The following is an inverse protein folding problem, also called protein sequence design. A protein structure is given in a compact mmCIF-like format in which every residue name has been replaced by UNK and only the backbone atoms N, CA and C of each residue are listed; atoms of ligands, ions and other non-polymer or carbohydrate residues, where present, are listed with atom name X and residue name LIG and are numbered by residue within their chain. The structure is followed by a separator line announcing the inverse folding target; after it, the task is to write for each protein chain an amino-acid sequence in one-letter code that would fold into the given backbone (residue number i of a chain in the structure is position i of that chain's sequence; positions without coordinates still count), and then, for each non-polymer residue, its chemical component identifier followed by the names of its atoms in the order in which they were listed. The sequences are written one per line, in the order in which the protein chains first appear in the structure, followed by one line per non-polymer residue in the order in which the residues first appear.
data_IF_542342031501
#
_entry.id   IF_542342031501
#
_cell.length_a   1.000
_cell.length_b   1.000
_cell.length_c   1.000
_cell.angle_alpha   90.00
_cell.angle_beta   90.00
_cell.angle_gamma   90.00
#
_symmetry.space_group_name_H-M   'P 1'
#
loop_
_entity.id
_entity.type
_entity.pdbx_description
1 polymer ?
#
# COMPACT_ATOMS: atom_id res chain seq x y z
N UNK A 1 -12.90 -51.64 20.01
CA UNK A 1 -12.17 -51.12 18.35
C UNK A 1 -13.84 -51.36 17.56
N UNK A 2 -14.08 -50.24 17.46
CA UNK A 2 -15.32 -50.53 16.11
C UNK A 2 -14.49 -50.63 15.06
N UNK A 3 -15.00 -52.06 14.85
CA UNK A 3 -14.52 -51.61 12.94
C UNK A 3 -15.63 -51.64 12.27
N UNK A 4 -15.48 -49.87 11.62
CA UNK A 4 -16.70 -49.56 11.01
C UNK A 4 -16.42 -50.26 9.59
N UNK A 5 -17.41 -50.88 9.06
CA UNK A 5 -17.67 -51.64 7.84
C UNK A 5 -17.08 -51.04 7.01
N UNK A 6 -16.33 -51.35 5.80
CA UNK A 6 -16.14 -50.85 4.47
C UNK A 6 -16.69 -49.99 3.84
N UNK A 7 -17.87 -49.89 3.75
CA UNK A 7 -19.08 -49.45 2.88
C UNK A 7 -18.70 -47.97 4.01
N UNK A 8 -19.05 -47.88 5.14
CA UNK A 8 -19.12 -46.82 6.08
C UNK A 8 -17.87 -45.73 5.59
N UNK A 9 -16.50 -46.46 5.65
CA UNK A 9 -15.78 -45.61 5.15
C UNK A 9 -15.56 -45.12 3.80
N UNK A 10 -16.20 -45.70 2.98
CA UNK A 10 -15.95 -45.02 1.56
C UNK A 10 -17.24 -43.92 2.12
N UNK A 11 -18.12 -43.86 1.78
CA UNK A 11 -18.78 -42.90 2.11
C UNK A 11 -18.63 -41.52 3.11
N UNK A 12 -17.87 -42.22 4.18
CA UNK A 12 -17.21 -40.67 4.89
C UNK A 12 -16.27 -40.01 3.70
N UNK A 13 -15.01 -41.12 3.38
CA UNK A 13 -14.30 -40.33 2.37
C UNK A 13 -14.77 -39.54 1.08
N UNK A 14 -15.97 -39.97 0.54
CA UNK A 14 -16.65 -38.85 -0.49
C UNK A 14 -17.27 -38.07 -0.22
N UNK A 15 -17.65 -38.24 1.06
CA UNK A 15 -18.09 -36.86 1.77
C UNK A 15 -17.09 -35.71 2.27
N UNK A 16 -16.20 -36.30 2.27
CA UNK A 16 -14.65 -35.54 2.79
C UNK A 16 -14.48 -34.83 1.79
N UNK A 17 -14.27 -35.76 0.76
CA UNK A 17 -13.64 -35.02 -0.75
C UNK A 17 -14.82 -34.02 -1.24
N UNK A 18 -16.06 -34.73 -1.20
CA UNK A 18 -17.11 -33.57 -1.73
C UNK A 18 -16.64 -31.99 -0.70
N UNK A 19 -16.85 -32.45 0.44
CA UNK A 19 -16.76 -30.80 1.09
C UNK A 19 -15.41 -30.43 1.17
N UNK A 20 -14.27 -31.17 0.15
CA UNK A 20 -13.15 -30.06 0.36
C UNK A 20 -13.31 -29.66 -1.08
N UNK A 21 -13.94 -30.49 -2.03
CA UNK A 21 -13.98 -29.45 -3.16
C UNK A 21 -14.99 -28.41 -3.54
N UNK A 22 -15.91 -28.47 -2.39
CA UNK A 22 -16.66 -27.49 -2.18
C UNK A 22 -15.90 -26.11 -1.28
N UNK A 23 -15.18 -26.25 -0.65
CA UNK A 23 -14.18 -25.39 -0.14
C UNK A 23 -13.53 -24.91 -0.82
N UNK A 24 -12.58 -25.69 -2.06
CA UNK A 24 -11.45 -25.18 -2.87
C UNK A 24 -12.38 -24.95 -4.10
N UNK A 25 -13.11 -25.29 -4.85
CA UNK A 25 -13.35 -25.14 -6.06
C UNK A 25 -13.34 -23.64 -6.20
N UNK A 26 -13.94 -22.58 -5.67
CA UNK A 26 -13.86 -21.10 -6.01
C UNK A 26 -12.08 -21.07 -6.09
N UNK A 27 -11.38 -21.64 -5.59
CA UNK A 27 -9.87 -21.51 -5.40
C UNK A 27 -9.51 -22.11 -7.12
N UNK A 28 -9.78 -23.09 -7.04
CA UNK A 28 -9.55 -23.96 -8.57
C UNK A 28 -9.91 -23.38 -9.70
N UNK A 29 -11.31 -22.77 -9.65
CA UNK A 29 -11.76 -21.97 -10.96
C UNK A 29 -11.41 -20.62 -11.19
N UNK A 30 -11.06 -19.73 -10.01
CA UNK A 30 -10.76 -18.56 -10.34
C UNK A 30 -9.22 -18.85 -10.83
N UNK A 31 -8.38 -19.91 -10.74
CA UNK A 31 -6.71 -20.15 -10.70
C UNK A 31 -7.06 -20.65 -12.31
N UNK A 32 -7.88 -21.52 -13.03
CA UNK A 32 -7.81 -22.40 -14.00
C UNK A 32 -8.75 -21.62 -15.22
N UNK A 33 -10.27 -21.14 -14.66
CA UNK A 33 -10.99 -20.68 -15.72
C UNK A 33 -11.00 -19.10 -15.45
N UNK A 34 -10.40 -18.18 -14.77
CA UNK A 34 -10.40 -16.85 -15.33
C UNK A 34 -9.12 -16.66 -15.67
N UNK A 35 -8.96 -17.28 -17.38
CA UNK A 35 -7.85 -16.80 -18.24
C UNK A 35 -7.78 -15.45 -18.91
N UNK A 36 -9.06 -15.01 -18.78
CA UNK A 36 -9.12 -13.09 -19.36
C UNK A 36 -8.24 -12.73 -18.53
N UNK A 37 -6.72 -12.33 -19.36
CA UNK A 37 -5.96 -11.60 -18.99
C UNK A 37 -5.05 -11.88 -17.82
N UNK A 38 -3.82 -11.67 -18.79
CA UNK A 38 -2.61 -12.12 -18.31
C UNK A 38 -1.64 -11.09 -17.20
N UNK A 39 -2.10 -11.27 -16.21
CA UNK A 39 -1.15 -11.01 -15.00
C UNK A 39 0.25 -12.25 -14.57
N UNK A 40 1.14 -11.42 -15.54
CA UNK A 40 2.26 -12.53 -15.34
C UNK A 40 3.12 -12.07 -14.30
N UNK A 41 3.31 -13.03 -13.83
CA UNK A 41 4.28 -12.85 -12.45
C UNK A 41 5.75 -13.35 -13.13
N UNK A 42 6.28 -12.46 -12.55
CA UNK A 42 7.86 -12.26 -12.97
C UNK A 42 8.86 -11.95 -11.82
N UNK A 43 9.66 -13.13 -11.75
CA UNK A 43 10.79 -13.78 -10.57
C UNK A 43 12.04 -12.73 -10.61
N UNK A 44 12.01 -12.07 -11.21
CA UNK A 44 13.56 -11.13 -11.63
C UNK A 44 13.46 -9.95 -10.65
N UNK A 45 14.31 -9.43 -10.03
CA UNK A 45 14.19 -8.22 -9.08
C UNK A 45 14.15 -7.03 -10.29
N UNK A 46 12.94 -6.56 -10.59
CA UNK A 46 12.31 -5.28 -11.52
C UNK A 46 13.22 -4.28 -11.29
N UNK A 47 14.44 -4.14 -12.46
CA UNK A 47 15.48 -3.10 -12.73
C UNK A 47 14.53 -1.79 -13.66
N UNK A 48 14.31 -1.05 -12.88
CA UNK A 48 14.15 0.13 -13.29
C UNK A 48 14.39 1.40 -13.41
N UNK A 49 14.89 2.46 -14.59
CA UNK A 49 14.88 3.84 -14.81
C UNK A 49 13.66 4.33 -14.88
N UNK A 50 13.33 5.41 -13.43
CA UNK A 50 12.23 5.95 -13.59
C UNK A 50 12.46 7.03 -13.69
N UNK A 51 11.35 7.84 -14.48
CA UNK A 51 11.64 8.82 -14.87
C UNK A 51 10.62 10.35 -14.07
N UNK A 52 11.35 11.14 -14.19
CA UNK A 52 9.79 12.12 -12.92
C UNK A 52 8.88 13.25 -14.35
N UNK A 53 9.58 13.00 -15.53
CA UNK A 53 8.92 13.35 -16.65
C UNK A 53 7.24 12.70 -17.43
N UNK A 54 6.19 13.00 -16.29
CA UNK A 54 5.34 12.33 -16.24
C UNK A 54 4.35 12.96 -15.54
N UNK A 55 2.85 12.92 -15.84
CA UNK A 55 1.77 13.14 -14.67
C UNK A 55 0.81 12.17 -14.83
N UNK A 56 0.12 11.36 -13.93
CA UNK A 56 -0.44 10.52 -13.44
C UNK A 56 -1.42 10.71 -12.39
N UNK A 57 -2.84 10.28 -12.35
CA UNK A 57 -3.15 9.37 -11.64
C UNK A 57 -4.00 8.46 -11.36
N UNK A 58 -4.20 7.59 -10.11
CA UNK A 58 -5.19 6.38 -9.87
C UNK A 58 -6.33 6.80 -9.54
N UNK A 59 -7.76 6.55 -10.31
CA UNK A 59 -8.78 7.57 -9.35
C UNK A 59 -9.35 6.95 -8.80
N UNK A 60 -10.10 5.22 -9.31
CA UNK A 60 -10.92 4.93 -8.67
C UNK A 60 -10.27 3.13 -8.53
N UNK A 61 -11.05 2.68 -7.79
CA UNK A 61 -10.99 0.75 -7.85
C UNK A 61 -12.52 0.62 -6.97
N UNK A 62 -13.21 0.02 -7.85
CA UNK A 62 -14.67 -0.70 -7.60
C UNK A 62 -14.52 -1.68 -7.93
N UNK A 63 -15.38 -2.83 -7.37
CA UNK A 63 -15.74 -4.61 -7.71
C UNK A 63 -16.31 -4.15 -9.07
N UNK A 64 -16.26 -4.99 -9.93
CA UNK A 64 -16.51 -4.90 -11.01
C UNK A 64 -17.81 -6.07 -11.51
N UNK A 65 -17.57 -7.40 -10.75
CA UNK A 65 -18.71 -8.21 -10.60
C UNK A 65 -18.34 -9.10 -8.91
N UNK A 66 -19.56 -10.32 -9.37
CA UNK A 66 -19.59 -11.10 -7.85
C UNK A 66 -18.69 -12.08 -7.59
N UNK A 67 -17.57 -11.99 -8.75
CA UNK A 67 -16.96 -12.39 -8.79
C UNK A 67 -15.28 -12.60 -8.57
N UNK A 68 -15.72 -11.31 -8.02
CA UNK A 68 -13.96 -10.60 -7.37
C UNK A 68 -13.53 -9.96 -8.38
N UNK A 69 -13.52 -9.96 -9.55
CA UNK A 69 -12.90 -9.10 -10.04
C UNK A 69 -12.87 -7.55 -9.91
N UNK A 70 -12.31 -6.71 -9.59
CA UNK A 70 -12.35 -5.33 -9.73
C UNK A 70 -11.65 -4.18 -11.11
N UNK A 71 -12.75 -3.29 -10.81
CA UNK A 71 -12.35 -2.65 -12.22
C UNK A 71 -11.34 -1.46 -11.11
N UNK A 72 -9.69 -1.21 -11.98
CA UNK A 72 -8.61 0.13 -11.63
C UNK A 72 -9.31 0.90 -12.70
N UNK A 73 -8.96 2.33 -12.06
CA UNK A 73 -8.84 3.20 -13.57
C UNK A 73 -8.24 4.63 -12.98
N UNK A 74 -8.18 5.38 -13.96
CA UNK A 74 -7.46 6.76 -14.02
C UNK A 74 -6.73 6.86 -15.16
N UNK A 75 -5.26 7.74 -15.09
CA UNK A 75 -4.89 8.65 -16.27
C UNK A 75 -3.63 8.61 -16.26
N UNK A 76 -2.81 8.75 -17.28
CA UNK A 76 -1.40 9.50 -16.96
C UNK A 76 -0.74 9.20 -18.52
N UNK A 77 0.46 10.37 -18.34
CA UNK A 77 0.62 10.28 -20.07
C UNK A 77 2.39 10.75 -19.52
N UNK A 78 3.34 11.15 -20.36
CA UNK A 78 4.82 11.19 -20.65
C UNK A 78 4.49 12.92 -20.94
N UNK A 79 5.14 13.75 -20.16
CA UNK A 79 5.23 15.42 -20.46
C UNK A 79 6.32 15.34 -21.51
N UNK A 80 7.20 15.01 -21.82
CA UNK A 80 8.35 14.99 -23.06
C UNK A 80 8.17 14.23 -23.90
N UNK A 81 6.79 12.98 -23.80
CA UNK A 81 6.50 12.84 -25.18
C UNK A 81 4.57 12.94 -25.17
N UNK A 82 4.29 14.12 -26.12
CA UNK A 82 3.44 14.25 -26.06
C UNK A 82 2.11 13.71 -27.37
N UNK A 83 2.67 13.34 -28.30
CA UNK A 83 1.93 12.89 -29.68
C UNK A 83 2.16 11.87 -29.74
N UNK A 84 2.78 10.76 -28.65
CA UNK A 84 2.92 9.46 -28.83
C UNK A 84 2.17 8.58 -28.28
N UNK A 85 0.96 9.01 -27.44
CA UNK A 85 0.42 8.38 -26.57
C UNK A 85 -1.08 7.87 -27.33
N UNK A 86 -1.08 7.68 -28.58
CA UNK A 86 -1.56 6.53 -29.55
C UNK A 86 -0.48 5.08 -29.98
N UNK A 87 0.84 5.76 -29.45
CA UNK A 87 1.97 4.88 -29.92
C UNK A 87 2.59 4.39 -28.48
N UNK A 88 1.92 4.28 -27.19
CA UNK A 88 2.28 3.82 -26.09
C UNK A 88 1.17 3.02 -25.85
N UNK A 89 1.28 1.42 -25.70
CA UNK A 89 0.71 0.66 -24.71
C UNK A 89 0.90 0.93 -22.75
N UNK A 90 -0.03 1.40 -22.01
CA UNK A 90 0.15 1.12 -21.01
C UNK A 90 -0.34 0.20 -20.10
N UNK A 91 0.06 0.01 -19.22
CA UNK A 91 0.19 -0.88 -18.48
C UNK A 91 0.28 -0.54 -16.97
N UNK A 92 -0.57 -1.32 -16.08
CA UNK A 92 -0.40 -0.93 -14.64
C UNK A 92 0.09 -2.23 -14.30
N UNK A 93 1.54 -1.71 -13.32
CA UNK A 93 2.23 -2.49 -12.20
C UNK A 93 1.98 -2.48 -11.02
N UNK A 94 1.85 -3.28 -10.44
CA UNK A 94 1.42 -3.66 -8.94
C UNK A 94 2.59 -4.44 -8.15
N UNK A 95 3.85 -3.53 -7.40
CA UNK A 95 4.90 -3.73 -7.39
C UNK A 95 4.68 -3.95 -5.41
N UNK A 96 5.31 -4.79 -5.12
CA UNK A 96 5.28 -5.57 -3.60
C UNK A 96 7.28 -5.77 -3.81
N UNK A 97 7.43 -6.17 -2.27
CA UNK A 97 9.12 -6.80 -2.30
C UNK A 97 9.56 -7.86 -2.91
N UNK A 98 8.83 -8.84 -3.21
CA UNK A 98 8.91 -10.19 -3.50
C UNK A 98 8.08 -10.52 -4.56
N UNK A 99 7.26 -9.55 -5.23
CA UNK A 99 6.17 -10.01 -6.22
C UNK A 99 6.01 -9.09 -7.17
N UNK A 100 5.74 -9.11 -8.65
CA UNK A 100 4.76 -7.94 -9.35
C UNK A 100 3.84 -8.53 -9.80
N UNK A 101 3.04 -7.84 -10.47
CA UNK A 101 1.84 -8.08 -11.48
C UNK A 101 1.97 -6.81 -12.73
N UNK A 102 1.99 -7.53 -13.93
CA UNK A 102 1.65 -6.36 -14.61
C UNK A 102 -0.07 -7.03 -15.12
N UNK A 103 -0.69 -5.71 -15.56
CA UNK A 103 -1.78 -5.55 -15.43
C UNK A 103 -1.97 -4.84 -16.57
N UNK A 104 -2.70 -5.67 -18.04
CA UNK A 104 -2.85 -4.89 -19.34
C UNK A 104 -4.17 -3.88 -19.15
N UNK A 105 -4.05 -2.63 -19.86
CA UNK A 105 -5.16 -1.85 -20.03
C UNK A 105 -6.01 -1.16 -20.89
N UNK A 106 -7.08 -1.34 -20.83
CA UNK A 106 -7.94 -0.80 -21.93
C UNK A 106 -7.88 0.84 -22.01
N UNK A 107 -7.50 1.56 -23.26
CA UNK A 107 -7.34 2.98 -23.28
C UNK A 107 -8.56 3.66 -23.24
N UNK A 108 -8.76 4.68 -22.56
CA UNK A 108 -10.58 5.72 -22.23
C UNK A 108 -10.06 6.80 -23.00
N UNK A 109 -11.21 7.48 -23.00
CA UNK A 109 -11.12 8.91 -23.75
C UNK A 109 -11.63 9.42 -22.67
N UNK A 110 -10.57 10.88 -22.28
CA UNK A 110 -10.40 11.40 -21.05
C UNK A 110 -10.39 13.43 -21.67
N UNK A 111 -11.62 13.56 -22.26
CA UNK A 111 -12.07 14.91 -22.77
C UNK A 111 -11.03 15.71 -21.51
N UNK A 112 -11.53 15.75 -20.11
CA UNK A 112 -11.31 16.42 -19.17
C UNK A 112 -9.99 16.69 -18.84
N UNK A 113 -9.84 15.58 -18.77
CA UNK A 113 -8.33 15.69 -18.35
C UNK A 113 -7.05 16.37 -19.55
N UNK A 114 -7.93 16.37 -20.73
CA UNK A 114 -7.67 17.28 -21.94
C UNK A 114 -7.60 18.71 -21.61
N UNK A 115 -8.72 18.43 -20.98
CA UNK A 115 -9.25 20.34 -21.20
C UNK A 115 -8.19 20.49 -20.31
N UNK A 116 -8.20 20.20 -19.32
CA UNK A 116 -7.51 20.57 -17.58
C UNK A 116 -5.94 20.68 -17.75
N UNK A 117 -5.05 20.06 -19.00
CA UNK A 117 -3.62 20.11 -19.49
C UNK A 117 -3.28 20.50 -20.95
N UNK A 118 -4.56 21.96 -21.20
CA UNK A 118 -4.60 22.05 -22.92
C UNK A 118 -2.88 22.66 -23.15
N UNK A 119 -2.79 23.83 -21.83
CA UNK A 119 -1.40 24.60 -22.06
C UNK A 119 -0.25 23.62 -22.13
N UNK A 120 -0.30 22.42 -21.72
CA UNK A 120 0.98 21.63 -21.37
C UNK A 120 1.23 20.86 -22.88
N UNK A 121 -0.34 20.90 -23.55
CA UNK A 121 -0.23 19.22 -24.84
C UNK A 121 -1.27 19.56 -25.19
N UNK A 122 -1.28 19.47 -26.52
CA UNK A 122 -2.40 19.57 -27.90
C UNK A 122 -3.41 17.85 -27.94
N UNK A 123 -2.97 17.18 -27.18
CA UNK A 123 -3.57 15.62 -27.32
C UNK A 123 -3.35 14.73 -26.12
N UNK A 124 -4.29 15.09 -25.47
CA UNK A 124 -4.38 14.12 -24.04
C UNK A 124 -5.74 13.29 -24.33
N UNK A 125 -6.48 12.87 -25.35
CA UNK A 125 -7.87 13.08 -25.11
C UNK A 125 -7.98 11.25 -24.76
N UNK A 126 -6.76 10.16 -25.08
CA UNK A 126 -6.29 9.06 -25.19
C UNK A 126 -5.42 8.88 -23.49
N UNK A 127 -5.40 9.86 -22.46
CA UNK A 127 -4.51 9.51 -21.11
C UNK A 127 -5.08 8.83 -20.49
N UNK A 128 -6.47 8.80 -20.23
CA UNK A 128 -7.66 7.54 -19.68
C UNK A 128 -6.92 5.90 -19.75
N UNK A 129 -6.85 5.52 -18.83
CA UNK A 129 -6.92 3.93 -18.76
C UNK A 129 -8.14 3.32 -17.93
N UNK A 130 -8.38 1.92 -17.85
CA UNK A 130 -8.85 1.36 -16.96
C UNK A 130 -8.36 0.03 -17.26
N UNK A 131 -8.02 -1.28 -15.97
CA UNK A 131 -7.83 -2.61 -15.76
C UNK A 131 -8.73 -3.12 -14.72
N UNK A 132 -8.58 -4.25 -15.11
CA UNK A 132 -9.28 -5.94 -14.98
C UNK A 132 -8.72 -6.48 -13.57
N UNK A 133 -8.87 -6.53 -12.20
CA UNK A 133 -8.01 -6.76 -11.16
C UNK A 133 -8.44 -8.07 -10.47
N UNK A 134 -8.28 -9.43 -11.01
CA UNK A 134 -9.12 -10.71 -9.93
C UNK A 134 -7.83 -10.67 -8.68
N UNK A 135 -9.21 -10.38 -7.07
CA UNK A 135 -8.48 -10.66 -6.57
C UNK A 135 -7.92 -12.22 -6.23
N UNK A 136 -7.92 -13.03 -7.25
CA UNK A 136 -7.51 -14.06 -6.92
C UNK A 136 -6.03 -14.65 -7.43
N UNK A 137 -5.78 -13.72 -8.20
CA UNK A 137 -4.48 -13.60 -9.31
C UNK A 137 -3.43 -12.60 -8.29
N UNK A 138 -4.07 -11.82 -7.49
CA UNK A 138 -3.13 -11.00 -6.48
C UNK A 138 -3.12 -11.71 -4.92
N UNK A 139 -2.11 -12.06 -4.40
CA UNK A 139 -1.69 -12.51 -3.32
C UNK A 139 -1.97 -11.29 -2.30
N UNK A 140 -2.75 -11.81 -1.06
CA UNK A 140 -2.95 -10.42 0.11
C UNK A 140 -1.36 -9.90 0.28
N UNK A 141 -1.34 -8.78 0.86
CA UNK A 141 -0.20 -7.58 0.95
C UNK A 141 -0.50 -6.43 0.41
N UNK A 142 0.37 -5.70 0.70
CA UNK A 142 0.53 -4.03 -0.26
C UNK A 142 1.53 -3.89 -1.68
N UNK A 143 0.94 -3.38 -2.29
CA UNK A 143 0.99 -3.34 -3.72
C UNK A 143 1.32 -1.84 -4.09
N UNK A 144 2.04 -1.21 -4.29
CA UNK A 144 3.10 -0.04 -5.20
C UNK A 144 1.92 -0.06 -6.35
N UNK A 145 1.47 0.95 -6.70
CA UNK A 145 0.94 0.86 -8.15
C UNK A 145 2.18 2.12 -9.03
N UNK A 146 2.30 1.22 -9.67
CA UNK A 146 3.46 2.05 -11.24
C UNK A 146 2.67 1.67 -12.23
N UNK A 147 3.15 3.01 -13.48
CA UNK A 147 2.37 2.97 -14.60
C UNK A 147 3.97 2.51 -15.61
N UNK A 148 3.64 1.49 -16.50
CA UNK A 148 4.66 1.52 -17.68
C UNK A 148 4.10 2.03 -18.90
N UNK A 149 4.87 2.55 -19.75
CA UNK A 149 4.56 3.40 -20.81
C UNK A 149 5.44 2.27 -21.79
N UNK A 150 5.03 1.38 -22.75
CA UNK A 150 5.93 0.74 -23.63
C UNK A 150 5.58 1.28 -25.00
N UNK A 151 6.62 1.45 -25.61
CA UNK A 151 6.57 1.65 -27.46
C UNK A 151 6.80 0.44 -27.63
N UNK A 152 6.09 0.21 -29.19
CA UNK A 152 5.87 -0.38 -30.08
C UNK A 152 7.28 -1.06 -30.17
N UNK A 153 7.99 0.04 -30.31
CA UNK A 153 10.05 -0.82 -31.00
C UNK A 153 10.59 -0.39 -29.95
N UNK A 154 9.98 0.75 -28.99
CA UNK A 154 11.02 1.69 -28.05
C UNK A 154 11.65 0.42 -26.37
N UNK A 155 12.09 1.86 -26.22
CA UNK A 155 11.83 1.40 -24.46
C UNK A 155 10.99 1.43 -23.62
N UNK A 156 11.09 0.86 -22.44
CA UNK A 156 9.59 0.99 -21.52
C UNK A 156 10.15 2.32 -20.79
N UNK A 157 9.11 3.36 -20.49
CA UNK A 157 9.27 4.08 -19.61
C UNK A 157 8.07 3.99 -18.05
N UNK A 158 9.12 4.01 -17.13
CA UNK A 158 8.33 3.90 -15.55
C UNK A 158 7.76 5.18 -15.05
N UNK A 159 6.65 5.33 -14.61
CA UNK A 159 5.79 6.08 -13.32
C UNK A 159 5.59 5.56 -12.22
N UNK A 160 5.78 6.65 -11.72
CA UNK A 160 6.00 5.96 -10.37
C UNK A 160 4.55 6.90 -9.43
N UNK A 161 3.33 6.26 -9.06
CA UNK A 161 2.11 6.58 -8.84
C UNK A 161 2.52 7.01 -6.90
N UNK A 162 1.54 7.76 -6.75
CA UNK A 162 1.15 7.86 -5.01
C UNK A 162 0.00 7.19 -4.64
N UNK A 163 -0.09 6.32 -5.22
CA UNK A 163 -1.20 5.03 -5.08
C UNK A 163 -0.70 3.75 -4.49
N UNK A 164 -1.38 3.15 -3.65
CA UNK A 164 -1.35 1.80 -3.21
C UNK A 164 -2.84 0.58 -3.55
N UNK A 165 -2.55 -0.39 -4.04
CA UNK A 165 -3.61 -1.24 -3.42
C UNK A 165 -2.99 -2.46 -2.15
N UNK A 166 -4.00 -2.39 -1.47
CA UNK A 166 -4.37 -3.27 -0.18
C UNK A 166 -4.93 -4.37 -0.50
N UNK A 167 -4.39 -5.51 -0.28
CA UNK A 167 -4.96 -6.88 -0.82
C UNK A 167 -5.25 -7.55 0.48
N UNK A 168 -6.81 -7.73 0.91
CA UNK A 168 -7.17 -8.52 2.23
C UNK A 168 -7.11 -9.89 1.92
N UNK A 169 -7.39 -10.84 2.67
CA UNK A 169 -8.35 -12.07 2.21
C UNK A 169 -9.92 -11.85 0.93
N UNK A 170 -10.51 -10.50 1.47
CA UNK A 170 -12.00 -10.17 1.48
C UNK A 170 -12.26 -9.43 0.01
N UNK A 171 -11.38 -8.66 0.25
CA UNK A 171 -11.08 -7.37 -0.89
C UNK A 171 -10.35 -6.54 -1.07
N UNK A 172 -9.77 -5.71 -2.43
CA UNK A 172 -8.95 -5.12 -2.76
C UNK A 172 -9.84 -3.78 -2.63
N UNK A 173 -8.54 -2.76 -1.56
CA UNK A 173 -8.43 -1.43 -1.70
C UNK A 173 -7.61 -0.57 -2.01
N UNK A 174 -8.10 0.72 -2.62
CA UNK A 174 -6.88 1.61 -2.79
C UNK A 174 -6.88 2.74 -1.74
N UNK A 175 -5.46 2.83 -2.05
CA UNK A 175 -5.18 3.34 -0.84
C UNK A 175 -4.34 4.76 -1.37
N UNK A 176 -4.53 6.13 -1.08
CA UNK A 176 -3.88 7.38 -1.43
C UNK A 176 -3.10 7.45 -0.57
N UNK A 177 -1.66 7.10 -0.42
CA UNK A 177 -0.83 7.68 0.20
C UNK A 177 0.64 7.61 -0.10
N UNK A 178 1.46 8.92 0.23
CA UNK A 178 2.86 9.28 -0.14
C UNK A 178 3.78 8.31 0.29
N UNK A 179 3.30 7.06 1.33
CA UNK A 179 3.82 6.60 1.97
C UNK A 179 4.58 5.02 1.38
N UNK A 180 3.21 5.01 0.09
CA UNK A 180 3.73 3.97 -0.25
C UNK A 180 4.74 4.03 -1.45
N UNK A 181 4.88 5.47 -2.05
CA UNK A 181 6.06 5.53 -2.72
C UNK A 181 7.71 5.21 -2.48
N UNK A 182 7.54 5.51 -1.18
CA UNK A 182 8.90 5.76 -0.36
C UNK A 182 9.39 4.22 0.07
N UNK A 183 8.12 3.40 0.89
CA UNK A 183 8.32 2.07 1.20
C UNK A 183 8.68 0.62 0.00
N UNK A 184 8.09 1.21 -1.20
CA UNK A 184 8.62 0.42 -2.31
C UNK A 184 9.68 0.51 -2.52
N UNK A 185 10.12 2.21 -2.79
CA UNK A 185 11.58 1.93 -2.89
C UNK A 185 13.17 1.77 -2.29
N UNK A 186 12.92 1.85 -1.00
CA UNK A 186 13.41 1.32 -0.13
C UNK A 186 13.52 -0.30 0.04
N UNK A 187 12.44 -0.89 -0.35
CA UNK A 187 13.02 -2.35 -0.84
C UNK A 187 13.37 -2.91 -1.79
N UNK A 188 12.98 -1.99 -3.06
CA UNK A 188 13.46 -2.70 -4.40
C UNK A 188 14.58 -2.59 -4.38
N UNK A 189 15.72 -1.62 -3.24
CA UNK A 189 16.99 -1.90 -3.66
C UNK A 189 17.86 -2.78 -3.51
N UNK A 190 17.24 -3.46 -2.05
CA UNK A 190 17.14 -4.69 -2.16
C UNK A 190 18.09 -4.59 -0.35
N UNK A 191 17.90 -3.09 -0.34
CA UNK A 191 18.44 -2.32 0.94
C UNK A 191 17.81 -3.04 2.14
N UNK A 192 18.52 -3.82 3.23
CA UNK A 192 17.52 -4.35 4.47
C UNK A 192 16.83 -2.99 5.00
N UNK A 193 15.69 -3.80 5.42
CA UNK A 193 15.47 -2.74 6.52
C UNK A 193 16.12 -1.76 7.52
N UNK A 194 17.00 -2.79 8.29
CA UNK A 194 17.99 -2.46 8.62
C UNK A 194 18.81 -0.93 8.22
N UNK A 195 18.98 -0.77 7.36
CA UNK A 195 19.40 0.92 6.12
C UNK A 195 18.60 1.43 6.45
N UNK A 196 16.81 1.62 6.67
CA UNK A 196 16.03 2.69 6.91
C UNK A 196 16.63 4.40 7.28
N UNK A 197 17.31 3.63 8.53
CA UNK A 197 18.28 4.78 9.46
C UNK A 197 19.49 4.98 8.43
N UNK A 198 19.30 4.97 7.22
CA UNK A 198 20.71 5.50 6.36
C UNK A 198 20.36 6.21 5.23
N UNK A 199 18.84 5.62 5.19
CA UNK A 199 18.52 6.56 3.70
C UNK A 199 17.55 8.03 4.12
N UNK A 200 16.81 7.67 5.37
CA UNK A 200 15.74 8.96 5.56
C UNK A 200 16.56 9.49 6.81
N UNK A 201 17.26 10.53 6.89
CA UNK A 201 17.60 11.00 7.99
C UNK A 201 16.07 11.39 9.11
N UNK A 202 16.64 10.23 10.13
CA UNK A 202 16.06 10.86 11.57
C UNK A 202 16.57 12.24 12.00
N UNK A 203 15.51 13.46 11.28
CA UNK A 203 15.93 14.61 11.54
C UNK A 203 16.30 14.89 13.12
N UNK A 204 17.06 15.29 13.04
CA UNK A 204 18.16 15.36 14.30
C UNK A 204 17.10 16.78 15.47
N UNK A 205 16.07 16.77 14.97
CA UNK A 205 14.88 17.71 15.78
C UNK A 205 13.49 17.22 15.83
N UNK A 206 13.79 15.98 16.10
CA UNK A 206 12.21 15.25 16.24
C UNK A 206 11.55 14.85 17.53
N UNK A 207 10.28 14.76 18.08
CA UNK A 207 9.83 14.05 19.49
C UNK A 207 8.88 13.20 19.28
N UNK A 208 9.10 11.83 19.65
CA UNK A 208 7.92 11.24 19.41
C UNK A 208 7.69 10.37 20.52
N UNK A 209 6.18 9.87 21.23
CA UNK A 209 6.07 8.86 21.61
C UNK A 209 4.81 8.17 21.22
N UNK A 210 4.61 6.67 21.93
CA UNK A 210 3.10 6.20 22.07
C UNK A 210 2.78 5.58 22.94
N UNK A 211 1.43 6.55 23.38
CA UNK A 211 0.72 6.46 24.55
C UNK A 211 0.66 4.92 24.86
N UNK A 212 -0.60 4.33 24.02
CA UNK A 212 -0.99 3.06 24.16
C UNK A 212 -1.72 2.18 22.64
N UNK A 213 -1.94 0.92 23.14
CA UNK A 213 -2.00 0.02 21.65
C UNK A 213 -3.57 -0.15 22.50
N UNK A 214 -4.56 -0.04 21.80
CA UNK A 214 -5.70 -0.77 22.63
C UNK A 214 -6.50 -1.56 21.54
N UNK A 215 -7.61 -2.34 21.80
CA UNK A 215 -9.11 -3.19 21.03
C UNK A 215 -9.84 -2.05 20.95
N UNK A 216 -10.04 -1.94 19.67
CA UNK A 216 -10.81 -0.70 18.85
C UNK A 216 -12.27 -1.53 19.57
N UNK A 217 -12.34 -2.27 18.47
CA UNK A 217 -13.81 -3.48 18.52
C UNK A 217 -13.64 -5.10 17.84
N UNK A 218 -14.28 -5.33 18.44
CA UNK A 218 -14.29 -7.30 18.29
C UNK A 218 -14.02 -7.59 16.82
N UNK A 219 -13.86 -6.84 16.05
CA UNK A 219 -13.55 -7.31 14.66
C UNK A 219 -11.63 -7.52 14.74
N UNK A 220 -11.26 -7.31 15.79
CA UNK A 220 -9.91 -7.18 15.30
C UNK A 220 -8.85 -5.82 15.11
N UNK A 221 -9.95 -4.72 15.33
CA UNK A 221 -9.30 -3.43 14.86
C UNK A 221 -8.66 -2.96 16.38
N UNK A 222 -7.52 -2.70 16.15
CA UNK A 222 -6.72 -1.90 17.64
C UNK A 222 -6.26 -0.66 17.00
N UNK A 223 -6.21 0.48 18.08
CA UNK A 223 -6.27 1.95 17.94
C UNK A 223 -5.04 1.71 18.39
N UNK A 224 -3.83 2.37 17.96
CA UNK A 224 -2.78 2.90 18.21
C UNK A 224 -3.02 4.76 18.14
N UNK A 225 -2.52 5.13 19.51
CA UNK A 225 -2.55 6.61 20.13
C UNK A 225 -1.26 6.93 20.67
N UNK A 226 -0.72 8.23 20.13
CA UNK A 226 0.34 8.51 20.25
C UNK A 226 0.68 10.06 20.44
N UNK A 227 2.04 10.67 20.48
CA UNK A 227 2.02 12.33 19.87
C UNK A 227 3.55 11.80 19.45
N UNK A 228 3.91 12.98 18.12
CA UNK A 228 4.97 13.12 17.68
C UNK A 228 5.32 14.36 16.97
N UNK A 229 6.32 15.12 16.37
CA UNK A 229 6.50 16.24 15.64
C UNK A 229 7.75 16.70 15.76
N UNK A 230 8.13 17.61 14.54
CA UNK A 230 9.31 18.21 14.53
C UNK A 230 9.93 19.20 15.24
N UNK A 231 10.75 19.72 15.86
CA UNK A 231 11.22 20.58 16.46
C UNK A 231 11.31 21.85 15.85
N UNK A 232 12.03 21.30 14.36
CA UNK A 232 11.96 22.22 13.35
C UNK A 232 10.59 23.77 13.17
N UNK A 233 9.93 24.16 13.67
CA UNK A 233 8.77 25.42 13.22
C UNK A 233 8.61 25.38 12.15
N UNK A 234 9.84 25.95 11.06
CA UNK A 234 9.53 25.79 9.91
C UNK A 234 8.93 24.78 8.82
N UNK A 235 9.43 23.19 9.48
CA UNK A 235 9.20 21.88 8.73
C UNK A 235 7.71 21.88 9.38
N UNK A 236 7.37 21.89 10.23
CA UNK A 236 6.45 21.50 11.04
C UNK A 236 4.90 22.04 10.78
N UNK A 237 4.93 23.56 10.02
CA UNK A 237 4.03 24.41 9.34
C UNK A 237 3.73 24.07 8.56
N UNK A 238 4.05 22.66 7.42
CA UNK A 238 4.08 22.76 6.56
C UNK A 238 3.79 20.80 6.44
N UNK A 239 3.25 20.39 7.50
CA UNK A 239 3.13 19.39 7.26
C UNK A 239 1.76 19.24 7.27
N UNK A 240 1.17 18.57 6.34
CA UNK A 240 -0.09 17.89 5.96
C UNK A 240 -0.86 16.93 6.48
N UNK A 241 0.01 15.66 6.42
CA UNK A 241 -0.58 14.76 6.80
C UNK A 241 0.57 13.59 7.87
N UNK A 242 0.22 12.32 8.50
CA UNK A 242 0.70 11.95 9.20
C UNK A 242 -0.06 10.08 8.83
N UNK A 243 0.83 9.31 8.93
CA UNK A 243 0.85 7.99 8.31
C UNK A 243 1.89 7.01 10.11
N UNK A 244 1.21 6.04 10.57
CA UNK A 244 1.58 4.81 10.84
C UNK A 244 2.21 3.80 10.13
N UNK A 245 4.00 3.46 10.27
CA UNK A 245 4.36 2.39 9.23
C UNK A 245 4.69 1.45 10.47
N UNK A 246 4.05 0.17 10.41
CA UNK A 246 4.83 -0.98 10.77
C UNK A 246 5.94 -1.66 9.76
N UNK A 247 6.65 -2.03 10.57
CA UNK A 247 8.14 -2.17 9.72
C UNK A 247 8.39 -3.79 10.56
N UNK A 248 8.55 -5.17 9.07
CA UNK A 248 9.30 -6.58 10.15
C UNK A 248 10.12 -6.64 8.67
N UNK A 249 10.78 -7.44 9.05
CA UNK A 249 12.26 -7.36 8.07
C UNK A 249 11.57 -7.88 6.43
N UNK A 250 11.07 -8.45 6.62
CA UNK A 250 10.12 -8.73 4.73
C UNK A 250 8.73 -8.01 4.45
N UNK A 251 8.35 -7.33 5.57
CA UNK A 251 6.97 -6.54 5.06
C UNK A 251 7.27 -5.59 5.81
N UNK A 252 5.96 -4.73 5.43
CA UNK A 252 5.39 -3.10 6.42
C UNK A 252 4.28 -3.08 5.53
N UNK A 253 3.64 -2.10 6.79
CA UNK A 253 1.86 -2.14 6.29
C UNK A 253 2.00 -0.15 6.71
N UNK A 254 1.44 0.18 6.14
CA UNK A 254 0.86 1.97 6.29
C UNK A 254 -0.44 2.28 6.76
N UNK A 255 -0.61 2.50 7.66
CA UNK A 255 -2.19 2.86 8.55
C UNK A 255 -1.84 4.74 8.75
N UNK A 256 -2.83 4.82 7.85
CA UNK A 256 -3.48 6.53 8.22
C UNK A 256 -3.56 7.12 9.55
N UNK A 257 -3.07 8.12 9.51
CA UNK A 257 -3.06 8.61 11.06
C UNK A 257 -3.88 10.05 11.56
N UNK A 258 -4.83 9.62 11.86
CA UNK A 258 -5.47 10.80 11.92
C UNK A 258 -5.45 12.19 13.32
N UNK A 259 -4.88 13.28 12.70
CA UNK A 259 -4.24 14.59 13.45
C UNK A 259 -4.86 14.34 14.84
N UNK A 260 -4.47 14.86 15.73
CA UNK A 260 -5.37 14.99 16.95
C UNK A 260 -4.67 16.12 17.97
N UNK A 261 -5.42 17.20 18.52
CA UNK A 261 -5.20 18.33 19.21
C UNK A 261 -4.81 17.04 20.47
N UNK A 262 -3.79 18.01 21.56
CA UNK A 262 -2.96 17.57 22.48
C UNK A 262 -2.53 18.69 23.52
N UNK A 263 -3.52 19.01 24.63
CA UNK A 263 -2.83 20.56 25.18
C UNK A 263 -2.09 19.75 25.89
N UNK A 264 -1.73 19.31 26.46
CA UNK A 264 -0.67 18.46 27.92
C UNK A 264 0.35 18.51 26.83
N UNK A 265 0.83 18.17 25.62
CA UNK A 265 1.53 17.60 25.12
C UNK A 265 1.89 19.52 24.62
N UNK A 266 1.27 20.13 24.29
CA UNK A 266 2.12 21.22 23.63
C UNK A 266 2.77 22.56 25.02
N UNK A 267 1.84 22.42 26.29
CA UNK A 267 1.95 23.29 27.51
C UNK A 267 3.18 22.54 27.63
N UNK A 268 3.42 20.86 27.97
CA UNK A 268 5.07 20.82 28.28
C UNK A 268 6.23 21.03 27.19
N UNK A 269 5.72 21.04 26.16
CA UNK A 269 7.01 21.16 25.03
C UNK A 269 7.01 22.88 24.42
N UNK A 270 6.14 23.97 25.34
CA UNK A 270 5.92 25.02 24.76
C UNK A 270 5.25 25.81 23.45
N UNK A 271 4.66 24.60 22.65
CA UNK A 271 4.35 24.40 21.67
C UNK A 271 3.84 25.71 20.93
N UNK A 272 4.22 27.07 20.60
CA UNK A 272 3.17 28.30 20.21
C UNK A 272 2.50 27.95 19.03
N UNK A 273 0.87 28.82 19.55
CA UNK A 273 -0.07 28.01 18.77
C UNK A 273 -0.19 28.65 17.28
N UNK A 274 0.80 29.08 16.54
CA UNK A 274 0.58 29.28 15.06
C UNK A 274 1.01 28.21 14.45
N UNK A 275 -0.10 27.43 14.11
CA UNK A 275 0.24 26.09 13.29
C UNK A 275 0.94 25.19 13.60
N UNK A 276 1.41 25.19 14.91
CA UNK A 276 2.10 23.31 14.86
C UNK A 276 0.65 22.68 16.11
N UNK A 277 -0.01 22.82 15.88
CA UNK A 277 -1.11 22.74 17.33
C UNK A 277 -1.61 21.28 17.03
N UNK A 278 -1.18 19.94 16.26
CA UNK A 278 -1.71 18.57 16.51
C UNK A 278 -0.75 17.98 16.59
N UNK A 279 0.23 17.83 17.24
CA UNK A 279 1.16 17.02 17.94
C UNK A 279 0.69 15.39 18.30
N UNK A 280 -0.91 14.93 19.02
CA UNK A 280 -1.36 14.01 18.60
C UNK A 280 -1.79 13.10 17.72
N UNK A 281 -1.68 11.62 17.93
CA UNK A 281 -2.17 11.12 16.24
C UNK A 281 -2.65 9.44 16.94
N UNK A 282 -3.90 9.48 16.33
CA UNK A 282 -4.50 7.65 16.22
C UNK A 282 -5.15 7.36 15.04
N UNK A 283 -4.64 5.91 15.06
CA UNK A 283 -4.77 4.89 13.40
C UNK A 283 -5.05 3.83 14.46
N UNK A 284 -5.74 3.59 13.32
CA UNK A 284 -6.92 2.31 13.19
C UNK A 284 -5.85 1.24 13.19
N UNK A 285 -5.80 -0.34 13.07
CA UNK A 285 -4.97 -1.17 13.01
C UNK A 285 -6.13 -2.16 12.94
N UNK A 286 -6.25 -2.72 11.86
CA UNK A 286 -7.28 -4.03 11.29
C UNK A 286 -5.92 -5.00 11.35
N UNK A 287 -5.72 -5.97 12.62
CA UNK A 287 -5.30 -7.30 12.68
C UNK A 287 -5.06 -8.21 11.79
N UNK A 288 -6.47 -8.69 10.68
CA UNK A 288 -6.03 -9.08 9.75
C UNK A 288 -5.37 -9.01 8.31
N UNK A 289 -4.97 -7.38 8.91
CA UNK A 289 -4.12 -7.52 7.33
C UNK A 289 -2.45 -7.82 7.84
N UNK A 290 -1.90 -7.72 9.02
CA UNK A 290 -1.02 -8.70 10.04
C UNK A 290 -0.77 -9.58 9.35
N UNK A 291 0.56 -9.87 8.74
CA UNK A 291 1.43 -11.50 9.71
C UNK A 291 1.34 -11.58 10.93
N UNK A 292 1.33 -12.78 11.79
CA UNK A 292 1.83 -13.27 12.64
C UNK A 292 3.87 -12.27 12.72
N UNK A 293 3.94 -11.68 13.86
CA UNK A 293 5.81 -11.27 13.39
C UNK A 293 5.56 -9.89 15.16
N UNK A 294 6.80 -9.72 14.65
CA UNK A 294 6.92 -8.42 15.67
C UNK A 294 7.28 -6.76 14.19
N UNK A 295 6.68 -6.05 14.57
CA UNK A 295 7.00 -5.03 13.99
C UNK A 295 7.60 -3.36 14.58
N UNK A 296 8.59 -3.15 14.22
CA UNK A 296 8.91 -1.56 14.64
C UNK A 296 7.86 -0.57 13.95
N UNK A 297 7.70 0.11 14.94
CA UNK A 297 6.70 1.47 14.62
C UNK A 297 7.43 2.99 14.29
N UNK A 298 7.58 3.07 13.05
CA UNK A 298 7.57 4.78 12.67
C UNK A 298 6.55 5.27 12.37
N UNK A 299 6.30 6.67 12.36
CA UNK A 299 5.44 7.81 12.32
C UNK A 299 5.56 8.41 11.00
N UNK A 300 5.43 8.24 10.03
CA UNK A 300 5.91 9.03 9.11
C UNK A 300 5.17 10.58 8.45
N UNK A 301 5.70 11.91 8.09
CA UNK A 301 5.30 12.46 8.19
C UNK A 301 5.24 13.61 6.67
N UNK A 302 4.08 13.94 6.18
CA UNK A 302 4.14 14.41 4.78
C UNK A 302 4.18 15.88 4.89
N UNK A 303 4.86 16.32 4.36
CA UNK A 303 5.49 18.00 3.98
C UNK A 303 4.27 18.20 2.92
N UNK A 304 4.14 19.27 2.67
CA UNK A 304 3.59 20.19 1.58
C UNK A 304 3.96 20.20 0.39
N UNK A 305 5.27 20.53 0.37
CA UNK A 305 6.51 20.50 -1.01
C UNK A 305 6.48 18.75 -1.23
N UNK A 306 6.30 18.07 -0.80
CA UNK A 306 6.00 16.36 -1.18
C UNK A 306 7.34 16.14 -0.28
N UNK A 307 7.93 16.90 0.83
CA UNK A 307 9.18 15.85 1.15
C UNK A 307 8.22 14.85 2.14
N UNK A 308 9.02 13.64 2.48
CA UNK A 308 8.87 12.84 3.55
C UNK A 308 9.44 12.82 4.74
N UNK A 309 9.03 12.68 6.04
CA UNK A 309 9.90 12.85 7.47
C UNK A 309 9.22 11.80 7.54
N UNK A 310 10.17 10.54 8.61
CA UNK A 310 9.98 9.35 9.56
C UNK A 310 10.32 10.31 10.70
N UNK A 311 10.20 9.27 11.89
CA UNK A 311 10.60 9.23 13.26
C UNK A 311 10.41 7.69 13.57
N UNK A 312 11.51 6.74 14.10
CA UNK A 312 11.30 5.58 14.93
C UNK A 312 11.23 6.21 15.93
N UNK A 313 9.74 5.22 16.60
CA UNK A 313 8.89 5.37 18.08
C UNK A 313 10.19 4.73 18.97
N UNK A 314 11.22 3.96 18.37
CA UNK A 314 11.52 2.97 19.48
C UNK A 314 10.62 2.02 20.33
N UNK A 315 9.51 1.73 19.68
CA UNK A 315 8.66 0.81 20.35
C UNK A 315 8.11 -0.18 18.93
N UNK A 316 7.64 -1.31 19.42
CA UNK A 316 7.22 -2.20 18.06
C UNK A 316 5.84 -2.73 18.88
N UNK A 317 5.33 -3.03 17.95
CA UNK A 317 4.04 -4.33 18.27
C UNK A 317 4.58 -5.80 18.07
N UNK A 318 3.58 -6.51 18.23
CA UNK A 318 3.90 -7.97 18.44
C UNK A 318 2.27 -8.30 17.76
N UNK A 319 2.50 -9.45 17.05
CA UNK A 319 1.28 -9.78 16.21
C UNK A 319 1.12 -11.12 16.57
N UNK A 320 0.51 -11.92 17.59
CA UNK A 320 0.36 -13.38 18.00
C UNK A 320 -0.82 -13.85 18.19
N UNK A 321 -1.81 -14.95 17.70
CA UNK A 321 -2.65 -15.29 17.59
C UNK A 321 -4.44 -14.33 17.54
N UNK A 322 -4.19 -13.22 16.49
CA UNK A 322 -5.15 -12.43 16.30
C UNK A 322 -5.17 -11.61 17.68
N UNK A 323 -3.94 -10.94 17.92
CA UNK A 323 -4.25 -10.31 19.30
C UNK A 323 -2.83 -9.40 19.51
N UNK A 324 -2.73 -7.83 19.33
CA UNK A 324 -1.83 -6.91 19.40
C UNK A 324 -0.89 -6.70 20.60
N UNK A 325 0.09 -6.51 20.82
CA UNK A 325 0.70 -5.99 22.17
C UNK A 325 1.91 -5.25 21.67
N UNK A 326 1.56 -3.66 22.36
CA UNK A 326 2.73 -2.47 22.41
C UNK A 326 3.70 -3.14 23.15
N UNK A 327 4.81 -3.26 22.62
CA UNK A 327 6.21 -3.09 23.78
C UNK A 327 7.05 -2.03 24.28
N UNK A 328 7.14 -2.16 25.15
CA UNK A 328 8.20 -1.11 25.81
C UNK A 328 9.39 -0.46 25.31
N UNK A 329 9.81 -2.02 25.43
CA UNK A 329 11.87 -2.00 25.10
C UNK A 329 12.16 -2.24 24.29
N UNK A 330 13.29 -1.23 23.58
CA UNK A 330 13.90 -1.34 21.72
C UNK A 330 14.00 -2.61 22.46
N UNK A 331 14.79 -3.23 23.25
CA UNK A 331 15.67 -4.74 22.81
C UNK A 331 14.52 -5.79 22.98
N UNK A 332 13.06 -5.53 23.08
CA UNK A 332 12.43 -6.71 22.54
C UNK A 332 11.89 -6.37 21.41
N UNK A 333 12.50 -5.50 20.12
CA UNK A 333 11.98 -5.33 19.06
C UNK A 333 12.80 -6.21 17.90
N UNK A 334 13.95 -6.98 18.49
CA UNK A 334 14.98 -7.20 17.70
C UNK A 334 15.05 -8.76 17.91
#
# INVERSE_FOLDING_TARGET
MYLLKKTTLINILFWVAAVTYLLFSPIIYANWFLTDEESTRLSEPFPMPKTDDFKANVENLYLYNKQGTYELAGWGFLINYPNLIEEYSREIILVSPKKYYILQTEVVNRKDVNNYFISIQENLTMAGFKSRISKYKVTPGHYHIMLSFKQKFGEVVYADTNHCITRTPNQLILNDSLGCKYLHWLMAEGKNIDSLEHFLAEPDESKVYIDYLSSYNSQGVYELTGWGFLTNNIRQSKIHSREVVLVSPNQYYVFHAVPMQRKDVNEYFNLSDENLAMPGFQSKIAVGLLNPGIYKIYLLFHAIDGNVIYIDTKRCVTHINNNLSLNDNDKSCD
#
